data_IF_463087403808
#
_entry.id   IF_463087403808
#
_cell.length_a   1.000
_cell.length_b   1.000
_cell.length_c   1.000
_cell.angle_alpha   90.00
_cell.angle_beta   90.00
_cell.angle_gamma   90.00
#
_symmetry.space_group_name_H-M   'P 1'
#
loop_
_entity.id
_entity.type
_entity.pdbx_description
1 polymer ?
#
# COMPACT_ATOMS: atom_id res chain seq x y z
N UNK A 1 -27.27 -12.74 -9.61
CA UNK A 1 -26.94 -13.37 -11.00
C UNK A 1 -28.23 -13.10 -11.67
N UNK A 2 -27.99 -11.24 -12.14
CA UNK A 2 -28.81 -11.70 -14.10
C UNK A 2 -28.81 -11.75 -14.35
N UNK A 3 -30.27 -12.22 -14.68
CA UNK A 3 -30.15 -13.07 -16.68
C UNK A 3 -29.39 -12.46 -17.93
N UNK A 4 -29.39 -11.19 -17.62
CA UNK A 4 -28.75 -10.45 -18.90
C UNK A 4 -27.00 -10.77 -18.36
N UNK A 5 -26.54 -10.80 -16.99
CA UNK A 5 -25.15 -10.89 -17.38
C UNK A 5 -24.56 -12.79 -17.48
N UNK A 6 -25.59 -13.42 -16.58
CA UNK A 6 -25.81 -15.17 -17.41
C UNK A 6 -25.72 -15.12 -18.56
N UNK A 7 -26.26 -14.13 -19.75
CA UNK A 7 -26.32 -14.42 -21.16
C UNK A 7 -24.84 -13.35 -21.77
N UNK A 8 -24.04 -12.84 -20.92
CA UNK A 8 -23.30 -12.33 -21.66
C UNK A 8 -21.81 -13.32 -21.00
N UNK A 9 -22.19 -13.88 -20.24
CA UNK A 9 -21.07 -14.88 -19.85
C UNK A 9 -21.18 -16.31 -20.63
N UNK A 10 -22.50 -16.44 -21.39
CA UNK A 10 -22.62 -17.48 -22.06
C UNK A 10 -22.22 -17.12 -23.51
N UNK A 11 -22.58 -15.97 -24.00
CA UNK A 11 -22.09 -15.10 -25.37
C UNK A 11 -20.34 -15.42 -25.20
N UNK A 12 -19.62 -14.86 -24.10
CA UNK A 12 -18.33 -14.87 -23.88
C UNK A 12 -17.58 -16.55 -23.51
N UNK A 13 -18.42 -17.53 -23.25
CA UNK A 13 -17.73 -18.83 -22.16
C UNK A 13 -16.58 -19.33 -23.33
N UNK A 14 -16.74 -19.32 -24.21
CA UNK A 14 -15.95 -20.11 -26.03
C UNK A 14 -14.05 -19.36 -25.80
N UNK A 15 -13.50 -20.04 -26.34
CA UNK A 15 -12.83 -20.07 -26.87
C UNK A 15 -12.18 -18.18 -27.56
N UNK A 16 -12.72 -17.85 -28.37
CA UNK A 16 -12.85 -16.53 -28.76
C UNK A 16 -14.69 -15.90 -29.20
N UNK A 17 -14.81 -14.88 -28.54
CA UNK A 17 -16.14 -14.35 -29.30
C UNK A 17 -16.29 -14.37 -30.49
N UNK A 18 -17.51 -14.49 -31.23
CA UNK A 18 -17.14 -13.91 -32.54
C UNK A 18 -18.12 -12.43 -32.74
N UNK A 19 -17.76 -11.59 -33.76
CA UNK A 19 -18.22 -10.37 -34.01
C UNK A 19 -19.86 -10.30 -33.48
N UNK A 20 -20.80 -11.16 -33.71
CA UNK A 20 -22.11 -11.07 -33.90
C UNK A 20 -22.71 -11.26 -31.79
N UNK A 21 -21.47 -12.20 -31.26
CA UNK A 21 -22.08 -12.04 -30.07
C UNK A 21 -21.67 -11.30 -29.47
N UNK A 22 -20.48 -10.43 -29.89
CA UNK A 22 -19.67 -8.77 -29.30
C UNK A 22 -20.74 -7.90 -29.52
N UNK A 23 -21.36 -7.82 -30.39
CA UNK A 23 -22.48 -6.97 -30.84
C UNK A 23 -23.37 -7.13 -30.09
N UNK A 24 -23.88 -8.20 -29.21
CA UNK A 24 -24.77 -8.71 -28.72
C UNK A 24 -24.47 -8.29 -27.11
N UNK A 25 -23.71 -8.50 -26.83
CA UNK A 25 -22.95 -7.67 -25.46
C UNK A 25 -22.83 -6.65 -25.18
N UNK A 26 -22.69 -5.92 -26.50
CA UNK A 26 -22.41 -4.47 -26.89
C UNK A 26 -24.29 -3.62 -26.57
N UNK A 27 -25.11 -4.50 -26.97
CA UNK A 27 -26.73 -4.65 -26.97
C UNK A 27 -27.42 -4.58 -25.90
N UNK A 28 -26.83 -5.72 -24.98
CA UNK A 28 -27.29 -5.90 -23.71
C UNK A 28 -27.10 -4.35 -22.86
N UNK A 29 -25.71 -4.25 -22.85
CA UNK A 29 -24.95 -3.27 -21.94
C UNK A 29 -25.65 -1.94 -22.18
N UNK A 30 -26.19 -1.69 -23.52
CA UNK A 30 -26.57 0.01 -23.88
C UNK A 30 -28.09 -0.04 -23.34
N UNK A 31 -28.94 -1.12 -22.98
CA UNK A 31 -30.38 -1.39 -22.98
C UNK A 31 -30.41 -1.84 -21.54
N UNK A 32 -29.63 -1.74 -20.76
CA UNK A 32 -29.75 -1.92 -19.04
C UNK A 32 -30.10 -0.61 -18.93
N UNK A 33 -31.29 -0.14 -17.99
CA UNK A 33 -32.04 0.47 -17.54
C UNK A 33 -30.78 1.53 -16.64
N UNK A 34 -31.02 2.53 -16.65
CA UNK A 34 -30.10 3.41 -15.94
C UNK A 34 -30.04 2.92 -14.36
N UNK A 35 -28.86 3.20 -13.53
CA UNK A 35 -28.80 2.95 -12.42
C UNK A 35 -28.64 1.01 -12.09
N UNK A 36 -28.98 0.45 -13.06
CA UNK A 36 -29.20 -1.21 -13.17
C UNK A 36 -27.65 -1.97 -13.57
N UNK A 37 -26.74 -0.96 -14.54
CA UNK A 37 -25.20 -1.28 -14.72
C UNK A 37 -24.23 -1.54 -13.76
N UNK A 38 -24.01 -0.88 -12.89
CA UNK A 38 -23.27 -1.19 -11.62
C UNK A 38 -23.46 -2.23 -11.20
N UNK A 39 -24.83 -2.95 -10.78
CA UNK A 39 -25.44 -3.88 -10.56
C UNK A 39 -24.82 -5.47 -11.29
N UNK A 40 -25.39 -5.06 -12.71
CA UNK A 40 -25.20 -5.98 -13.60
C UNK A 40 -23.55 -6.05 -14.00
N UNK A 41 -22.62 -5.20 -13.94
CA UNK A 41 -20.91 -5.55 -14.39
C UNK A 41 -20.81 -6.15 -12.73
N UNK A 42 -20.95 -5.96 -11.81
CA UNK A 42 -20.80 -6.49 -10.38
C UNK A 42 -20.89 -8.13 -10.72
N UNK A 43 -21.87 -8.48 -11.22
CA UNK A 43 -22.36 -10.01 -11.43
C UNK A 43 -21.06 -10.81 -12.15
N UNK A 44 -20.47 -9.83 -13.46
CA UNK A 44 -19.55 -10.27 -14.16
C UNK A 44 -18.06 -10.72 -13.74
N UNK A 45 -17.42 -11.52 -14.59
CA UNK A 45 -15.69 -11.68 -14.54
C UNK A 45 -15.58 -10.18 -15.63
N UNK A 46 -14.86 -9.21 -15.22
CA UNK A 46 -14.58 -8.18 -16.51
C UNK A 46 -13.64 -8.84 -17.28
N UNK A 47 -12.47 -9.28 -16.33
CA UNK A 47 -11.20 -9.20 -17.04
C UNK A 47 -11.07 -10.11 -18.45
N UNK A 48 -12.28 -11.27 -17.66
CA UNK A 48 -12.82 -12.10 -19.12
C UNK A 48 -13.66 -11.43 -20.32
N UNK A 49 -14.64 -10.70 -20.03
CA UNK A 49 -15.35 -9.38 -20.57
C UNK A 49 -14.62 -8.65 -21.54
N UNK A 50 -13.53 -7.99 -21.24
CA UNK A 50 -12.69 -7.22 -21.55
C UNK A 50 -11.86 -8.22 -22.94
N UNK A 51 -11.57 -9.07 -22.15
CA UNK A 51 -10.11 -9.89 -23.13
C UNK A 51 -11.06 -10.68 -24.22
N UNK A 52 -12.33 -10.82 -24.11
CA UNK A 52 -13.27 -11.58 -24.95
C UNK A 52 -14.14 -10.60 -25.92
N UNK A 53 -13.78 -9.37 -25.80
CA UNK A 53 -14.63 -8.58 -26.59
C UNK A 53 -13.35 -8.04 -27.59
N UNK A 54 -13.30 -8.12 -29.00
CA UNK A 54 -11.82 -7.48 -29.82
C UNK A 54 -12.70 -6.29 -30.45
N UNK A 55 -10.85 -5.91 -31.11
CA UNK A 55 -11.49 -4.79 -32.15
C UNK A 55 -11.03 -5.73 -33.50
N UNK A 56 -11.79 -5.73 -34.56
CA UNK A 56 -11.43 -6.72 -35.78
C UNK A 56 -10.99 -5.89 -36.43
N UNK A 57 -9.27 -5.96 -37.14
CA UNK A 57 -9.17 -5.58 -38.27
C UNK A 57 -9.47 -5.31 -39.37
N UNK A 58 -11.05 -6.06 -39.67
CA UNK A 58 -11.83 -5.72 -40.52
C UNK A 58 -12.96 -5.76 -39.97
N UNK A 59 -13.60 -4.75 -39.40
CA UNK A 59 -14.75 -4.67 -39.03
C UNK A 59 -15.47 -3.26 -37.88
N UNK A 60 -16.19 -3.91 -36.92
CA UNK A 60 -16.18 -2.44 -35.96
C UNK A 60 -15.44 -2.81 -35.04
N UNK A 61 -15.17 -1.65 -34.07
CA UNK A 61 -14.33 -1.52 -32.84
C UNK A 61 -15.11 -2.18 -31.83
N UNK A 62 -15.31 -3.17 -31.57
CA UNK A 62 -16.25 -3.23 -30.10
C UNK A 62 -15.68 -3.58 -29.13
N UNK A 63 -14.40 -3.48 -28.61
CA UNK A 63 -13.60 -3.40 -27.86
C UNK A 63 -13.63 -1.94 -27.22
N UNK A 64 -13.12 -0.74 -28.70
CA UNK A 64 -13.65 0.36 -28.07
C UNK A 64 -14.94 1.15 -27.88
N UNK A 65 -15.65 0.60 -28.98
CA UNK A 65 -16.73 0.60 -28.35
C UNK A 65 -17.57 0.38 -26.55
N UNK A 66 -17.04 -1.10 -26.49
CA UNK A 66 -17.33 -1.35 -24.93
C UNK A 66 -16.78 -0.64 -24.11
N UNK A 67 -15.41 -0.01 -24.08
CA UNK A 67 -14.39 1.09 -23.52
C UNK A 67 -15.30 2.29 -23.32
N UNK A 68 -15.78 3.06 -24.76
CA UNK A 68 -16.59 4.24 -24.47
C UNK A 68 -17.77 4.08 -23.71
N UNK A 69 -18.80 3.25 -23.54
CA UNK A 69 -19.78 2.72 -23.03
C UNK A 69 -19.50 3.02 -21.50
N UNK A 70 -18.21 1.45 -20.99
CA UNK A 70 -18.09 1.64 -19.55
C UNK A 70 -17.04 2.61 -19.01
N UNK A 71 -16.74 3.33 -19.38
CA UNK A 71 -16.00 4.98 -19.36
C UNK A 71 -16.53 5.95 -19.52
N UNK A 72 -16.99 6.28 -20.52
CA UNK A 72 -17.24 7.56 -21.27
C UNK A 72 -18.96 7.85 -20.90
N UNK A 73 -19.44 7.29 -21.64
CA UNK A 73 -20.78 7.43 -21.55
C UNK A 73 -21.34 7.13 -20.24
N UNK A 74 -21.51 5.66 -19.92
CA UNK A 74 -22.11 5.33 -18.87
C UNK A 74 -21.07 5.27 -17.44
N UNK A 75 -20.44 5.72 -17.74
CA UNK A 75 -19.03 5.59 -16.20
C UNK A 75 -19.26 6.39 -15.02
N UNK A 76 -20.30 7.26 -15.19
CA UNK A 76 -20.80 7.98 -14.15
C UNK A 76 -22.02 7.59 -13.17
N UNK A 77 -22.71 6.34 -13.82
CA UNK A 77 -23.48 5.27 -13.39
C UNK A 77 -22.61 3.96 -12.59
N UNK A 78 -21.19 4.08 -12.60
CA UNK A 78 -20.74 2.77 -12.05
C UNK A 78 -20.09 3.43 -10.54
N UNK A 79 -20.40 2.40 -9.40
CA UNK A 79 -19.85 2.50 -8.39
C UNK A 79 -18.38 2.68 -8.36
N UNK A 80 -17.50 3.19 -7.15
CA UNK A 80 -15.84 2.89 -7.56
C UNK A 80 -15.30 1.49 -7.22
N UNK A 81 -16.55 0.81 -6.41
CA UNK A 81 -16.07 -0.94 -6.38
C UNK A 81 -16.36 -1.17 -7.91
N UNK A 82 -16.94 -1.13 -8.77
CA UNK A 82 -17.40 -1.42 -10.09
C UNK A 82 -15.92 -0.88 -11.18
N UNK A 83 -15.94 0.32 -10.97
CA UNK A 83 -14.93 0.70 -11.64
C UNK A 83 -13.43 0.60 -11.17
N UNK A 84 -13.28 0.14 -9.67
CA UNK A 84 -11.91 -0.58 -9.80
C UNK A 84 -11.49 -1.88 -9.93
N UNK A 85 -12.54 -1.86 -10.08
CA UNK A 85 -12.34 -3.81 -10.57
C UNK A 85 -12.43 -3.63 -12.42
N UNK A 86 -13.16 -2.92 -13.33
CA UNK A 86 -12.66 -2.31 -14.47
C UNK A 86 -11.60 -1.64 -14.79
N UNK A 87 -10.74 -0.88 -14.20
CA UNK A 87 -9.41 -0.77 -13.99
C UNK A 87 -8.40 -1.70 -13.96
N UNK A 88 -8.55 -2.80 -13.00
CA UNK A 88 -7.91 -4.17 -12.52
C UNK A 88 -7.89 -4.53 -13.76
N UNK A 89 -9.14 -5.09 -14.35
CA UNK A 89 -8.99 -5.86 -15.64
C UNK A 89 -9.04 -5.21 -17.02
N UNK A 90 -8.41 -3.78 -17.27
CA UNK A 90 -7.61 -3.42 -18.09
C UNK A 90 -6.05 -2.91 -17.73
N UNK A 91 -5.31 -3.59 -16.83
CA UNK A 91 -3.96 -3.55 -17.00
C UNK A 91 -3.66 -4.98 -15.93
N UNK A 92 -4.34 -5.84 -15.85
CA UNK A 92 -3.86 -7.61 -15.54
C UNK A 92 -3.11 -8.34 -16.63
N UNK A 93 -2.62 -6.78 -17.39
CA UNK A 93 -1.17 -8.12 -18.38
C UNK A 93 -0.63 -6.78 -19.10
N UNK A 94 -0.84 -6.88 -20.76
CA UNK A 94 -0.27 -5.76 -21.83
C UNK A 94 -1.33 -4.64 -21.14
N UNK A 95 -1.04 -3.47 -21.40
CA UNK A 95 -2.22 -1.87 -21.10
C UNK A 95 -1.84 -1.49 -22.30
N UNK A 96 -2.32 -1.52 -23.79
CA UNK A 96 -2.26 -0.73 -24.61
C UNK A 96 -2.72 0.27 -24.51
N UNK A 97 -2.55 1.23 -25.57
CA UNK A 97 -2.82 2.87 -25.40
C UNK A 97 -4.50 2.83 -25.13
N UNK A 98 -5.16 2.49 -25.91
CA UNK A 98 -6.69 2.81 -25.52
C UNK A 98 -7.16 1.77 -23.84
N UNK A 99 -6.21 1.30 -23.29
CA UNK A 99 -6.55 0.47 -22.42
C UNK A 99 -6.25 2.22 -21.53
N UNK A 100 -5.11 2.31 -21.54
CA UNK A 100 -4.39 3.54 -20.61
C UNK A 100 -5.33 4.83 -21.06
N UNK A 101 -5.62 5.24 -22.05
CA UNK A 101 -6.50 5.88 -22.05
C UNK A 101 -8.05 6.33 -21.17
N UNK A 102 -8.98 4.74 -21.74
CA UNK A 102 -9.85 4.24 -20.67
C UNK A 102 -9.65 4.72 -19.12
N UNK A 103 -8.72 4.01 -18.80
CA UNK A 103 -8.09 4.06 -17.33
C UNK A 103 -7.73 5.19 -17.14
N UNK A 104 -7.02 6.11 -17.78
CA UNK A 104 -7.07 7.62 -17.08
C UNK A 104 -8.76 8.70 -17.36
N UNK A 105 -8.73 8.48 -18.32
CA UNK A 105 -11.02 9.11 -18.48
C UNK A 105 -10.91 8.56 -17.15
N UNK A 106 -11.33 6.94 -16.71
CA UNK A 106 -12.20 6.64 -15.56
C UNK A 106 -11.43 7.24 -14.15
N UNK A 107 -10.60 7.80 -13.82
CA UNK A 107 -9.65 8.34 -12.97
C UNK A 107 -10.01 9.59 -12.87
N UNK A 108 -10.06 10.62 -13.66
CA UNK A 108 -10.42 12.00 -14.27
C UNK A 108 -11.67 11.79 -13.98
N UNK A 109 -12.37 11.28 -14.10
CA UNK A 109 -14.19 11.18 -14.35
C UNK A 109 -14.66 11.30 -12.67
N UNK A 110 -13.79 11.39 -11.27
CA UNK A 110 -14.03 11.27 -10.30
C UNK A 110 -13.53 12.65 -9.89
N UNK A 111 -14.01 12.84 -8.74
CA UNK A 111 -13.67 14.28 -7.74
C UNK A 111 -13.74 13.68 -6.42
N UNK A 112 -12.68 14.37 -5.49
CA UNK A 112 -12.92 14.47 -3.58
C UNK A 112 -13.09 12.86 -3.02
N UNK A 113 -14.57 12.92 -2.54
CA UNK A 113 -14.47 11.70 -1.71
C UNK A 113 -14.52 10.23 -2.74
N UNK A 114 -15.37 10.40 -4.10
CA UNK A 114 -15.43 9.08 -4.53
C UNK A 114 -13.79 8.99 -5.73
N UNK A 115 -13.24 10.19 -5.69
CA UNK A 115 -11.62 9.77 -6.35
C UNK A 115 -11.20 8.99 -5.05
N UNK A 116 -10.88 9.60 -3.92
CA UNK A 116 -10.26 9.31 -2.88
C UNK A 116 -10.81 7.99 -2.29
N UNK A 117 -11.66 7.96 -2.51
CA UNK A 117 -11.96 5.76 -2.23
C UNK A 117 -11.53 5.13 -3.59
N UNK A 118 -11.90 5.46 -5.01
CA UNK A 118 -11.19 4.94 -6.04
C UNK A 118 -9.22 4.36 -6.00
N UNK A 119 -9.13 5.64 -5.55
CA UNK A 119 -7.55 5.86 -5.09
C UNK A 119 -6.58 4.57 -4.34
N UNK A 120 -7.66 4.34 -3.39
CA UNK A 120 -7.55 3.61 -2.14
C UNK A 120 -7.81 1.96 -2.65
N UNK A 121 -8.82 1.83 -3.35
CA UNK A 121 -9.35 0.26 -3.95
C UNK A 121 -8.45 -0.15 -5.10
N UNK A 122 -7.77 1.02 -5.15
CA UNK A 122 -6.74 0.44 -6.47
C UNK A 122 -5.29 0.49 -6.03
N UNK A 123 -4.67 1.02 -4.69
CA UNK A 123 -3.91 1.07 -3.76
C UNK A 123 -3.72 -0.76 -3.38
N UNK A 124 -4.98 -1.18 -2.41
CA UNK A 124 -5.15 -2.44 -1.89
C UNK A 124 -5.87 -3.67 -2.84
N UNK A 125 -5.36 -3.79 -3.73
CA UNK A 125 -6.28 -4.57 -4.89
C UNK A 125 -5.19 -6.28 -4.15
N UNK A 126 -4.08 -5.89 -2.89
CA UNK A 126 -3.64 -7.10 -2.83
C UNK A 126 -2.73 -8.16 -4.14
N UNK A 127 -2.48 -7.58 -4.64
CA UNK A 127 -1.58 -8.49 -5.97
C UNK A 127 -0.24 -7.46 -6.11
N UNK A 128 0.13 -7.68 -7.62
CA UNK A 128 0.83 -6.74 -7.99
C UNK A 128 0.41 -5.70 -8.90
N UNK A 129 -0.79 -5.68 -9.03
CA UNK A 129 -1.51 -4.87 -10.10
C UNK A 129 -2.23 -3.06 -9.23
N UNK A 130 -1.51 -2.72 -8.33
CA UNK A 130 -2.02 -1.87 -7.65
C UNK A 130 -1.57 -0.32 -8.50
N UNK A 131 -2.07 0.94 -7.92
CA UNK A 131 -1.84 2.02 -8.05
C UNK A 131 -0.26 2.50 -8.37
N UNK A 132 0.77 2.11 -7.77
CA UNK A 132 1.70 2.34 -8.28
C UNK A 132 2.35 2.02 -9.29
N UNK A 133 1.97 0.38 -9.88
CA UNK A 133 2.64 -0.13 -11.04
C UNK A 133 1.41 0.18 -12.18
N UNK A 134 0.19 0.92 -12.02
CA UNK A 134 -0.72 1.41 -13.06
C UNK A 134 -0.17 2.67 -13.32
N UNK A 135 0.12 3.45 -12.59
CA UNK A 135 0.78 5.03 -12.64
C UNK A 135 2.21 5.04 -12.94
N UNK A 136 2.79 4.15 -12.56
CA UNK A 136 4.21 4.63 -13.00
C UNK A 136 4.78 3.54 -13.77
N UNK A 137 4.04 2.42 -14.23
CA UNK A 137 4.80 1.19 -15.03
C UNK A 137 3.51 1.01 -16.32
N UNK A 138 2.91 1.35 -15.99
CA UNK A 138 1.50 0.65 -17.20
C UNK A 138 1.03 2.03 -17.92
N UNK A 139 1.11 3.31 -17.20
CA UNK A 139 0.96 4.61 -18.14
C UNK A 139 1.98 4.83 -18.55
N UNK A 140 1.93 5.92 -19.88
CA UNK A 140 2.70 6.50 -20.90
C UNK A 140 3.23 7.60 -20.20
N UNK A 141 4.21 8.65 -20.31
CA UNK A 141 4.31 9.87 -19.42
C UNK A 141 3.43 10.81 -19.67
N UNK A 142 2.59 11.17 -20.81
CA UNK A 142 2.02 11.91 -21.02
C UNK A 142 0.30 11.81 -20.42
N UNK A 143 -0.43 10.28 -20.13
CA UNK A 143 -1.02 10.36 -19.83
C UNK A 143 -1.06 10.22 -17.91
N UNK A 144 0.35 9.61 -17.45
CA UNK A 144 0.82 9.66 -15.85
C UNK A 144 0.66 11.00 -15.99
N UNK A 145 1.49 12.14 -16.05
CA UNK A 145 1.61 13.51 -15.95
C UNK A 145 -0.06 14.30 -16.00
N UNK A 146 -0.92 13.52 -16.50
CA UNK A 146 -2.51 14.05 -16.06
C UNK A 146 -3.09 13.20 -15.12
N UNK A 147 -2.72 12.08 -14.83
CA UNK A 147 -2.90 11.36 -13.08
C UNK A 147 -2.94 12.23 -12.24
N UNK A 148 -1.51 12.39 -12.19
CA UNK A 148 -0.43 12.74 -11.30
C UNK A 148 -1.09 14.28 -10.71
N UNK A 149 -1.19 15.24 -11.84
CA UNK A 149 -2.09 16.76 -11.92
C UNK A 149 -3.32 16.58 -11.38
N UNK A 150 -3.93 15.48 -11.73
CA UNK A 150 -5.50 15.38 -11.21
C UNK A 150 -5.43 14.74 -9.47
N UNK A 151 -4.23 13.96 -9.52
CA UNK A 151 -4.13 13.70 -7.29
C UNK A 151 -3.57 14.92 -6.75
N UNK A 152 -2.73 15.47 -7.58
CA UNK A 152 -2.41 16.59 -6.73
C UNK A 152 -3.50 17.73 -6.60
N UNK A 153 -4.27 18.13 -7.90
CA UNK A 153 -5.88 19.16 -7.47
C UNK A 153 -6.66 18.61 -6.72
N UNK A 154 -6.77 17.27 -6.42
CA UNK A 154 -8.10 16.91 -5.47
C UNK A 154 -6.91 16.39 -3.97
N UNK A 155 -6.10 16.21 -4.08
CA UNK A 155 -5.29 16.33 -2.91
C UNK A 155 -5.47 17.93 -2.07
N UNK A 156 -4.96 19.29 -2.97
CA UNK A 156 -5.40 20.49 -2.59
C UNK A 156 -6.67 20.45 -1.88
N UNK A 157 -7.62 20.20 -2.69
CA UNK A 157 -9.09 19.90 -2.27
C UNK A 157 -9.95 19.34 -0.93
N UNK A 158 -9.18 18.32 -0.95
CA UNK A 158 -9.11 17.46 0.04
C UNK A 158 -8.61 17.02 0.95
N UNK A 159 -7.88 18.20 1.50
CA UNK A 159 -6.36 17.71 2.82
C UNK A 159 -6.87 16.99 3.64
N UNK A 160 -6.30 15.41 3.63
CA UNK A 160 -6.81 14.67 4.46
C UNK A 160 -5.60 14.75 6.15
N UNK A 161 -5.47 14.27 6.36
CA UNK A 161 -4.30 13.98 7.84
C UNK A 161 -3.87 12.38 7.96
N UNK A 162 -4.64 11.46 7.11
CA UNK A 162 -4.02 10.16 6.45
C UNK A 162 -2.45 9.86 6.77
N UNK A 163 -2.15 9.08 7.21
CA UNK A 163 -0.95 8.59 7.67
C UNK A 163 -0.45 7.33 6.90
N UNK A 164 0.45 7.63 5.70
CA UNK A 164 0.94 6.29 4.56
C UNK A 164 2.02 5.75 5.72
N UNK A 165 2.00 4.85 5.77
CA UNK A 165 2.95 3.64 6.75
C UNK A 165 4.29 2.47 5.67
N UNK A 166 5.21 3.63 5.11
CA UNK A 166 6.14 2.43 4.48
C UNK A 166 6.94 1.68 5.36
N UNK A 167 6.73 0.25 5.12
CA UNK A 167 7.48 -0.25 5.92
C UNK A 167 8.56 -1.46 5.18
N UNK A 168 9.87 -1.25 5.47
CA UNK A 168 10.52 -2.75 5.23
C UNK A 168 10.32 -4.09 5.30
N UNK A 169 10.67 -5.39 5.03
CA UNK A 169 10.26 -6.43 5.91
C UNK A 169 11.62 -7.56 6.11
N UNK A 170 12.89 -7.50 5.31
CA UNK A 170 13.96 -7.96 6.31
C UNK A 170 14.90 -7.47 7.03
N UNK A 171 14.54 -8.21 8.66
CA UNK A 171 15.22 -7.26 10.34
C UNK A 171 14.30 -5.84 10.21
N UNK A 172 13.20 -6.32 9.52
CA UNK A 172 11.99 -4.97 10.27
C UNK A 172 10.87 -5.75 10.40
N UNK A 173 10.23 -6.26 9.76
CA UNK A 173 9.05 -7.21 9.65
C UNK A 173 9.38 -8.56 10.63
N UNK A 174 10.72 -9.23 9.73
CA UNK A 174 10.78 -10.51 9.99
C UNK A 174 12.61 -10.59 10.69
N UNK A 175 12.91 -11.08 11.43
CA UNK A 175 14.34 -11.39 11.71
C UNK A 175 15.21 -12.46 10.81
N UNK A 176 16.16 -11.83 9.61
CA UNK A 176 16.07 -12.29 8.57
C UNK A 176 17.73 -12.59 8.49
N UNK A 177 18.55 -11.48 8.66
CA UNK A 177 20.15 -11.06 8.36
C UNK A 177 20.93 -10.88 9.43
N UNK A 178 20.76 -9.60 9.88
CA UNK A 178 20.98 -8.50 11.18
C UNK A 178 21.05 -8.80 12.13
N UNK A 179 19.81 -9.38 12.94
CA UNK A 179 19.81 -9.19 14.44
C UNK A 179 19.76 -10.52 14.59
N UNK A 180 20.47 -10.56 15.97
CA UNK A 180 20.98 -11.73 16.55
C UNK A 180 20.41 -11.52 17.78
N UNK A 181 19.61 -10.94 18.17
CA UNK A 181 18.70 -11.00 19.29
C UNK A 181 17.50 -11.78 19.59
N UNK A 182 16.92 -11.76 18.17
CA UNK A 182 15.71 -13.10 17.87
C UNK A 182 16.25 -14.43 16.80
N UNK A 183 15.51 -15.20 17.34
CA UNK A 183 15.53 -16.49 16.82
C UNK A 183 15.53 -15.86 14.99
N UNK A 184 16.08 -17.00 14.04
CA UNK A 184 15.62 -16.23 12.31
C UNK A 184 14.62 -16.68 12.42
N UNK A 185 13.94 -16.14 11.64
CA UNK A 185 13.22 -16.44 10.71
C UNK A 185 11.42 -15.50 12.08
N UNK A 186 11.76 -15.09 13.11
CA UNK A 186 10.59 -14.67 13.97
C UNK A 186 10.44 -13.48 13.51
N UNK A 187 8.87 -13.56 13.49
CA UNK A 187 8.08 -11.89 12.89
C UNK A 187 8.17 -11.27 14.32
N UNK A 188 9.04 -9.94 14.32
CA UNK A 188 9.21 -9.15 15.82
C UNK A 188 7.75 -8.79 16.76
N UNK A 189 8.16 -9.38 18.02
CA UNK A 189 6.79 -9.05 18.86
C UNK A 189 6.61 -7.94 18.90
N UNK A 190 5.29 -7.46 18.68
CA UNK A 190 4.63 -6.29 18.45
C UNK A 190 4.53 -5.34 17.23
N UNK A 191 5.25 -5.94 16.36
CA UNK A 191 5.35 -5.20 14.88
C UNK A 191 3.86 -4.89 14.52
N UNK A 192 2.97 -6.17 14.46
CA UNK A 192 1.62 -6.14 13.57
C UNK A 192 0.47 -5.61 14.72
N UNK A 193 0.74 -5.70 15.62
CA UNK A 193 0.12 -4.26 17.08
C UNK A 193 0.63 -2.93 16.59
N UNK A 194 1.53 -2.61 15.82
CA UNK A 194 2.19 -1.25 15.62
C UNK A 194 1.66 -1.06 14.10
N UNK A 195 2.22 -1.83 13.38
CA UNK A 195 1.69 -1.46 11.92
C UNK A 195 -0.03 -1.29 12.02
N UNK A 196 -0.38 -2.19 12.79
CA UNK A 196 -2.21 -2.19 12.90
C UNK A 196 -2.56 -0.79 13.54
N UNK A 197 -2.24 -0.37 14.42
CA UNK A 197 -2.30 0.74 15.69
C UNK A 197 -1.63 1.93 14.31
N UNK A 198 -0.61 2.06 13.50
CA UNK A 198 -0.15 3.37 12.86
C UNK A 198 -1.03 3.43 11.59
N UNK A 199 -1.97 2.17 10.75
CA UNK A 199 -3.03 2.06 10.05
C UNK A 199 -4.12 2.83 10.36
N UNK A 200 -4.43 2.18 11.61
CA UNK A 200 -5.82 3.02 12.21
C UNK A 200 -5.61 4.15 12.28
N UNK A 201 -4.52 4.82 12.88
CA UNK A 201 -3.96 6.14 13.05
C UNK A 201 -4.85 6.78 14.59
N UNK A 202 -4.37 8.28 14.52
CA UNK A 202 -4.47 8.81 15.67
C UNK A 202 -5.70 9.80 15.65
N UNK A 203 -6.09 10.30 14.58
CA UNK A 203 -7.36 11.23 14.04
C UNK A 203 -8.60 10.32 14.66
N UNK A 204 -9.42 11.26 15.00
CA UNK A 204 -10.69 11.44 15.34
C UNK A 204 -11.73 10.38 14.66
N UNK A 205 -11.34 10.30 13.56
CA UNK A 205 -12.11 9.28 12.37
C UNK A 205 -10.95 8.39 11.91
N UNK A 206 -10.98 7.12 12.91
CA UNK A 206 -10.27 5.57 12.37
C UNK A 206 -11.09 5.41 11.36
N UNK A 207 -9.86 4.53 10.89
CA UNK A 207 -10.56 3.21 9.88
C UNK A 207 -10.59 3.34 8.39
N UNK A 208 -9.69 3.86 7.81
CA UNK A 208 -9.45 3.64 6.01
C UNK A 208 -8.51 2.69 6.04
N UNK A 209 -8.82 1.24 5.80
CA UNK A 209 -7.86 0.38 5.58
C UNK A 209 -6.99 0.19 4.58
N UNK A 210 -6.10 0.79 3.93
CA UNK A 210 -4.94 0.71 2.62
C UNK A 210 -3.81 1.22 2.97
N UNK A 211 -3.55 1.91 4.11
CA UNK A 211 -2.10 3.17 4.00
C UNK A 211 -1.12 2.31 3.94
N UNK A 212 -0.85 1.02 5.04
CA UNK A 212 0.32 -0.10 4.59
C UNK A 212 0.44 -0.18 3.57
N UNK A 213 2.10 0.01 3.37
CA UNK A 213 2.93 -0.46 2.53
C UNK A 213 4.09 -1.07 2.67
N UNK A 214 4.65 -2.20 1.65
CA UNK A 214 5.66 -3.21 2.32
C UNK A 214 6.57 -2.32 0.69
N UNK A 215 7.81 -1.77 2.03
CA UNK A 215 8.73 -1.52 0.68
C UNK A 215 10.28 -3.13 0.48
N UNK A 216 10.44 -3.40 -1.01
CA UNK A 216 11.69 -4.17 -0.66
C UNK A 216 12.52 -4.40 -1.51
N UNK A 217 13.69 -4.67 -1.72
CA UNK A 217 14.87 -4.74 -2.60
C UNK A 217 14.93 -6.00 -3.55
N UNK A 218 14.18 -6.75 -2.84
CA UNK A 218 14.44 -8.68 -2.74
C UNK A 218 14.62 -8.82 -4.59
N UNK A 219 15.27 -9.84 -5.09
CA UNK A 219 15.57 -10.24 -6.46
C UNK A 219 14.07 -10.83 -6.66
N UNK A 220 13.41 -11.06 -7.59
CA UNK A 220 12.07 -11.05 -7.56
C UNK A 220 10.61 -10.39 -7.63
N UNK A 221 10.65 -9.25 -7.75
CA UNK A 221 9.77 -7.80 -7.77
C UNK A 221 8.89 -8.41 -7.18
N UNK A 222 7.69 -7.28 -7.29
CA UNK A 222 6.45 -7.61 -6.51
C UNK A 222 6.12 -8.83 -7.37
N UNK A 223 5.74 -9.16 -8.01
CA UNK A 223 5.06 -10.42 -8.54
C UNK A 223 5.92 -11.63 -7.63
N UNK A 224 7.16 -11.78 -7.43
CA UNK A 224 7.99 -12.87 -6.41
C UNK A 224 7.74 -12.93 -5.39
N UNK A 225 7.76 -11.94 -4.71
CA UNK A 225 6.97 -10.97 -3.45
C UNK A 225 5.73 -11.41 -3.21
N UNK A 226 5.01 -11.26 -3.69
CA UNK A 226 3.14 -11.46 -3.43
C UNK A 226 3.34 -12.88 -3.35
N UNK A 227 3.77 -14.11 -4.43
CA UNK A 227 4.37 -15.37 -4.46
C UNK A 227 5.27 -15.79 -2.92
N UNK A 228 5.88 -14.93 -2.46
CA UNK A 228 6.72 -15.51 -1.24
C UNK A 228 6.08 -14.74 -0.21
N UNK A 229 4.78 -14.28 -0.14
CA UNK A 229 4.28 -13.82 0.71
C UNK A 229 3.27 -14.63 1.17
N UNK A 230 2.23 -15.01 -0.30
CA UNK A 230 1.53 -16.23 -0.30
C UNK A 230 2.32 -17.33 0.69
N UNK A 231 3.18 -17.51 0.10
CA UNK A 231 3.86 -19.08 0.47
C UNK A 231 4.42 -18.75 2.12
N UNK A 232 4.94 -17.79 3.06
CA UNK A 232 5.59 -17.50 4.23
C UNK A 232 4.61 -16.94 4.84
N UNK A 233 2.91 -16.80 4.55
CA UNK A 233 2.40 -16.74 6.11
C UNK A 233 2.10 -14.81 6.23
N UNK A 234 2.41 -14.18 5.53
CA UNK A 234 2.11 -12.27 6.01
C UNK A 234 0.56 -12.75 5.95
N UNK A 235 -0.20 -13.05 5.06
CA UNK A 235 -1.74 -13.32 4.79
C UNK A 235 -2.27 -13.55 5.97
N UNK A 236 -1.64 -14.28 6.91
CA UNK A 236 -2.55 -15.07 8.02
C UNK A 236 -1.15 -14.42 9.72
N UNK A 237 -0.62 -13.50 9.14
CA UNK A 237 -0.30 -13.01 10.30
C UNK A 237 -1.21 -11.50 10.88
N UNK A 238 -2.83 -11.40 10.04
CA UNK A 238 -3.34 -10.37 10.63
C UNK A 238 -3.24 -8.99 10.48
N UNK A 239 -2.38 -8.55 9.53
CA UNK A 239 -1.79 -7.49 8.98
C UNK A 239 -2.92 -6.48 8.23
N UNK A 240 -3.16 -5.25 8.46
CA UNK A 240 -4.15 -4.47 7.81
C UNK A 240 -3.90 -4.52 6.05
N UNK A 241 -4.82 -4.28 5.37
CA UNK A 241 -4.66 -4.15 3.82
C UNK A 241 -3.93 -3.78 3.80
N UNK A 242 -3.14 -4.22 2.63
CA UNK A 242 -1.94 -3.53 2.16
C UNK A 242 -1.74 -3.76 0.77
N UNK A 243 -0.65 -2.88 0.59
CA UNK A 243 0.57 -2.96 -0.86
C UNK A 243 1.47 -3.20 -0.99
N UNK A 244 2.25 -3.92 -2.13
CA UNK A 244 3.63 -4.24 -2.14
C UNK A 244 4.57 -3.79 -3.11
N UNK A 245 4.95 -2.45 -2.58
CA UNK A 245 6.12 -2.01 -3.47
C UNK A 245 7.18 -2.67 -3.47
N UNK A 246 7.33 -3.63 -4.84
CA UNK A 246 8.38 -4.39 -5.19
C UNK A 246 9.13 -3.80 -6.34
N UNK A 247 10.54 -4.09 -6.26
CA UNK A 247 11.55 -3.67 -7.48
C UNK A 247 11.74 -5.23 -8.11
N UNK A 248 11.27 -5.31 -9.88
CA UNK A 248 11.73 -6.11 -10.35
C UNK A 248 13.24 -6.47 -10.88
N UNK A 249 14.46 -6.69 -10.13
CA UNK A 249 15.63 -7.08 -10.68
C UNK A 249 16.60 -7.48 -10.38
N UNK A 250 17.00 -8.59 -11.17
CA UNK A 250 18.65 -9.52 -11.22
C UNK A 250 19.63 -8.44 -10.94
N UNK A 251 20.30 -8.52 -10.11
CA UNK A 251 21.47 -7.97 -9.82
C UNK A 251 21.72 -6.34 -9.32
N UNK A 252 20.71 -6.40 -7.92
CA UNK A 252 20.97 -5.04 -6.51
C UNK A 252 22.43 -6.08 -6.28
N UNK A 253 23.25 -5.44 -5.96
CA UNK A 253 24.00 -5.74 -5.46
C UNK A 253 25.08 -4.80 -4.47
N UNK A 254 24.81 -3.49 -4.04
CA UNK A 254 25.40 -2.98 -3.41
C UNK A 254 24.15 -1.83 -2.38
N UNK A 255 24.35 -1.55 -1.60
CA UNK A 255 23.75 -0.60 -0.71
C UNK A 255 22.82 0.56 -1.18
N UNK A 256 23.94 1.11 -2.14
CA UNK A 256 23.50 2.06 -2.71
C UNK A 256 22.18 2.55 -4.03
N UNK A 257 22.36 1.26 -4.31
CA UNK A 257 21.15 1.16 -5.24
C UNK A 257 20.14 0.79 -4.96
N UNK A 258 20.04 -0.16 -3.69
CA UNK A 258 18.97 -0.22 -2.73
C UNK A 258 18.29 0.87 -2.53
N UNK A 259 19.21 1.80 -1.89
CA UNK A 259 19.02 3.07 -1.08
C UNK A 259 17.99 4.14 -2.58
N UNK A 260 18.52 4.12 -2.69
CA UNK A 260 18.26 4.98 -4.43
C UNK A 260 16.76 4.29 -5.16
N UNK A 261 16.50 2.93 -4.95
CA UNK A 261 15.39 2.25 -5.33
C UNK A 261 14.37 2.89 -4.41
N UNK A 262 14.83 2.85 -2.81
CA UNK A 262 13.94 2.60 -1.70
C UNK A 262 13.25 4.47 -1.89
N UNK A 263 14.11 5.52 -2.11
CA UNK A 263 13.86 6.75 -2.55
C UNK A 263 12.96 7.11 -3.35
N UNK A 264 12.95 6.16 -5.01
CA UNK A 264 12.33 6.25 -5.68
C UNK A 264 11.16 5.63 -5.80
N UNK A 265 11.00 4.69 -4.93
CA UNK A 265 9.61 4.59 -4.21
C UNK A 265 8.42 5.31 -3.49
N UNK A 266 9.67 5.94 -2.16
CA UNK A 266 8.83 6.73 -1.42
C UNK A 266 8.82 8.57 -2.35
N UNK A 267 9.41 8.35 -3.24
CA UNK A 267 9.06 9.77 -3.90
C UNK A 267 7.12 9.63 -4.81
N UNK A 268 7.78 8.36 -5.47
CA UNK A 268 6.01 7.33 -6.43
C UNK A 268 5.19 7.65 -5.34
N UNK A 269 5.30 7.14 -4.09
CA UNK A 269 4.10 7.19 -3.30
C UNK A 269 3.84 8.34 -2.59
N UNK A 270 4.26 9.26 -2.61
CA UNK A 270 4.44 10.70 -2.13
C UNK A 270 3.47 11.45 -3.41
N UNK A 271 3.67 11.36 -4.69
CA UNK A 271 3.22 11.98 -5.97
C UNK A 271 1.80 10.96 -5.86
N UNK A 272 1.50 9.52 -5.32
CA UNK A 272 0.07 9.27 -5.58
C UNK A 272 -0.97 9.66 -4.13
N UNK A 273 0.30 10.11 -2.98
CA UNK A 273 -0.88 10.26 -2.04
C UNK A 273 -0.09 11.76 -1.39
N UNK A 274 -0.21 12.70 -1.80
CA UNK A 274 0.51 14.31 -1.80
C UNK A 274 -0.68 14.81 -0.29
N UNK A 275 -1.72 14.45 -0.45
CA UNK A 275 -2.30 14.98 0.60
C UNK A 275 -1.98 14.07 2.24
N UNK A 276 -1.38 12.62 2.30
CA UNK A 276 -1.05 12.38 3.56
C UNK A 276 0.67 12.66 3.93
N UNK A 277 0.50 12.33 5.51
CA UNK A 277 1.54 12.40 6.01
C UNK A 277 2.21 10.83 6.04
N UNK A 278 3.60 10.81 6.01
CA UNK A 278 4.00 9.78 5.81
C UNK A 278 5.11 9.05 7.27
N UNK A 279 5.15 7.73 7.56
CA UNK A 279 5.88 7.52 8.35
C UNK A 279 6.98 6.48 7.67
N UNK A 280 8.14 5.94 7.74
CA UNK A 280 8.93 5.01 7.53
C UNK A 280 9.28 4.40 8.49
N UNK A 281 9.27 3.04 8.59
CA UNK A 281 9.31 1.70 9.22
C UNK A 281 10.92 0.85 8.59
N UNK A 282 12.00 0.62 9.17
CA UNK A 282 13.20 -0.40 8.77
C UNK A 282 14.16 -0.71 9.45
N UNK A 283 15.09 -1.23 8.90
CA UNK A 283 16.32 -1.12 9.90
C UNK A 283 17.81 -0.62 9.89
N UNK A 284 18.44 -0.90 10.97
CA UNK A 284 19.95 -0.31 10.97
C UNK A 284 20.85 -0.87 10.11
N UNK A 285 20.41 -2.12 9.64
CA UNK A 285 21.52 -3.61 9.11
C UNK A 285 21.23 -2.84 7.70
N UNK A 286 20.53 -2.47 7.19
CA UNK A 286 20.52 -1.98 5.50
C UNK A 286 20.89 -0.47 5.19
N UNK A 287 20.12 -0.03 4.28
CA UNK A 287 20.32 1.60 3.73
C UNK A 287 19.22 2.26 4.70
N UNK A 288 18.56 1.55 5.58
CA UNK A 288 16.82 2.20 5.66
C UNK A 288 16.94 3.75 6.77
N UNK A 289 17.86 3.63 7.25
CA UNK A 289 18.54 4.65 8.03
C UNK A 289 18.94 6.22 7.10
N UNK A 290 19.55 5.86 6.11
CA UNK A 290 20.05 7.19 4.79
C UNK A 290 18.86 7.07 4.14
N UNK A 291 17.83 6.43 3.72
CA UNK A 291 16.84 6.30 3.61
C UNK A 291 15.72 7.42 3.47
N UNK A 292 15.88 7.14 5.09
CA UNK A 292 14.52 8.01 6.07
C UNK A 292 15.31 9.45 6.23
N UNK A 293 16.80 9.36 6.39
CA UNK A 293 17.12 11.13 6.72
C UNK A 293 17.22 11.87 5.05
N UNK A 294 17.27 11.09 4.37
CA UNK A 294 17.44 11.78 3.02
C UNK A 294 15.94 12.44 2.79
N UNK A 295 15.00 11.42 2.79
CA UNK A 295 13.20 11.82 2.52
C UNK A 295 13.10 12.77 3.45
N UNK A 296 13.69 12.80 4.96
CA UNK A 296 12.77 13.56 5.88
C UNK A 296 13.26 15.53 5.64
N UNK A 297 15.20 14.66 4.91
CA UNK A 297 15.28 16.70 4.81
C UNK A 297 14.61 17.13 3.35
N UNK A 298 14.24 16.08 2.52
CA UNK A 298 13.89 16.62 1.27
C UNK A 298 11.84 16.88 1.61
N UNK A 299 11.19 16.48 2.41
CA UNK A 299 9.98 16.84 2.86
C UNK A 299 9.47 16.65 4.43
N UNK A 300 10.23 17.61 5.50
CA UNK A 300 10.09 17.32 6.72
C UNK A 300 8.64 16.73 7.01
N UNK A 301 7.35 18.06 6.22
CA UNK A 301 6.13 18.46 6.52
C UNK A 301 5.61 16.85 6.27
N UNK A 302 5.76 16.17 5.00
CA UNK A 302 5.38 14.81 4.67
C UNK A 302 5.77 13.99 4.91
N UNK A 303 7.25 13.73 5.48
CA UNK A 303 7.90 12.46 5.91
C UNK A 303 7.95 13.10 7.55
N UNK A 304 6.91 12.63 8.81
CA UNK A 304 6.85 13.24 9.65
C UNK A 304 8.16 12.20 10.27
N UNK A 305 8.64 11.02 9.93
CA UNK A 305 9.79 10.38 10.52
C UNK A 305 9.84 9.27 10.40
N UNK A 306 10.95 8.46 10.96
CA UNK A 306 11.86 7.44 10.41
C UNK A 306 11.46 6.44 11.50
N UNK A 307 10.85 5.71 11.91
CA UNK A 307 11.23 4.49 12.83
C UNK A 307 12.05 3.26 12.26
N UNK A 308 13.87 3.05 13.14
CA UNK A 308 14.49 2.66 12.45
C UNK A 308 14.98 1.32 13.74
N UNK A 309 14.74 0.39 13.67
CA UNK A 309 14.96 -1.03 14.55
C UNK A 309 16.10 -0.98 14.15
N UNK A 310 17.20 -0.87 15.36
CA UNK A 310 18.62 -1.33 15.78
C UNK A 310 18.76 -2.97 15.42
N UNK A 311 19.09 -3.15 14.43
CA UNK A 311 19.51 -4.62 14.81
C UNK A 311 21.34 -4.74 14.12
N UNK A 312 22.01 -3.60 14.58
CA UNK A 312 23.19 -3.35 14.46
C UNK A 312 23.71 -2.86 15.38
N UNK A 313 23.26 -2.34 16.54
CA UNK A 313 23.66 -2.33 18.25
C UNK A 313 24.42 -0.99 17.91
N UNK A 314 23.76 0.47 17.37
CA UNK A 314 23.96 2.00 17.21
C UNK A 314 23.66 2.31 19.13
N UNK A 315 25.19 2.64 19.41
CA UNK A 315 25.10 3.30 20.52
C UNK A 315 24.11 4.87 20.43
N UNK A 316 24.16 5.49 21.71
CA UNK A 316 23.44 6.31 22.02
C UNK A 316 24.07 7.90 21.00
N UNK A 317 25.19 7.47 20.82
CA UNK A 317 26.48 9.07 20.03
C UNK A 317 25.25 8.47 18.82
N UNK A 318 25.01 7.83 17.99
CA UNK A 318 24.78 7.10 16.81
C UNK A 318 23.17 7.50 16.60
N UNK A 319 22.68 7.20 17.54
CA UNK A 319 21.33 7.52 17.62
C UNK A 319 21.10 8.86 17.78
N UNK A 320 21.48 9.58 18.71
CA UNK A 320 21.30 10.91 18.79
C UNK A 320 21.93 11.91 17.12
N UNK A 321 22.75 11.53 16.96
CA UNK A 321 22.86 11.54 15.15
C UNK A 321 21.93 10.90 13.94
N UNK A 322 21.53 10.30 14.61
CA UNK A 322 20.14 9.72 13.36
C UNK A 322 18.46 10.54 13.82
N UNK A 323 18.93 10.57 14.92
CA UNK A 323 17.92 12.10 15.80
C UNK A 323 17.22 13.49 15.15
N UNK A 324 18.79 13.84 14.92
CA UNK A 324 18.89 15.10 14.22
C UNK A 324 18.18 15.17 12.72
N UNK A 325 18.20 14.25 12.19
CA UNK A 325 17.61 14.07 10.42
C UNK A 325 16.67 13.47 10.87
N UNK A 326 15.76 13.06 11.66
CA UNK A 326 14.04 12.54 11.56
C UNK A 326 14.38 11.25 11.76
N UNK A 327 15.35 10.45 12.22
CA UNK A 327 15.26 8.90 12.53
C UNK A 327 15.40 8.50 13.55
N UNK A 328 14.52 7.62 14.54
CA UNK A 328 14.41 7.43 15.78
C UNK A 328 14.63 6.16 15.43
N UNK A 329 15.87 5.66 16.42
CA UNK A 329 16.50 4.65 16.63
C UNK A 329 15.62 3.59 17.72
N UNK A 330 14.87 2.56 17.32
CA UNK A 330 14.37 1.48 18.52
C UNK A 330 15.19 0.16 18.74
N UNK A 331 15.11 -0.45 20.20
CA UNK A 331 15.18 -1.90 20.06
C UNK A 331 13.87 -2.58 19.90
N UNK A 332 13.15 -2.41 20.80
CA UNK A 332 11.98 -3.17 20.62
C UNK A 332 10.44 -2.07 20.05
N UNK A 333 9.70 -2.99 19.43
CA UNK A 333 8.59 -1.97 18.92
C UNK A 333 7.45 -1.44 19.83
N UNK A 334 7.62 -1.33 21.59
CA UNK A 334 6.84 -0.84 22.32
C UNK A 334 7.51 0.92 22.15
N UNK A 335 8.83 0.72 22.17
CA UNK A 335 10.07 1.33 21.99
C UNK A 335 9.65 2.50 20.35
N UNK A 336 9.00 1.85 19.41
CA UNK A 336 8.77 2.64 18.40
C UNK A 336 6.96 2.81 18.25
N UNK A 337 6.39 2.53 19.51
CA UNK A 337 5.13 3.06 19.74
C UNK A 337 5.35 4.26 20.42
N UNK A 338 6.25 4.44 21.43
CA UNK A 338 6.45 5.69 22.22
C UNK A 338 6.98 6.83 21.61
N UNK A 339 7.59 6.68 20.91
CA UNK A 339 7.81 7.62 19.91
C UNK A 339 6.88 8.07 19.00
N UNK A 340 6.40 7.13 18.31
CA UNK A 340 4.98 7.11 17.64
C UNK A 340 4.14 8.37 18.00
N UNK A 341 3.67 8.13 19.51
CA UNK A 341 3.26 8.98 20.15
C UNK A 341 3.50 10.25 20.45
N UNK A 342 4.58 10.75 20.63
CA UNK A 342 5.06 11.99 20.89
C UNK A 342 5.03 12.70 19.54
N UNK A 343 5.30 12.05 18.09
CA UNK A 343 5.00 12.31 16.21
C UNK A 343 2.98 12.44 16.71
N UNK A 344 2.63 12.37 17.67
CA UNK A 344 0.68 11.97 17.56
C UNK A 344 0.27 11.14 16.23
N UNK A 345 1.38 10.11 15.81
CA UNK A 345 0.71 9.20 15.24
C UNK A 345 -0.25 8.24 15.51
N UNK A 346 0.33 7.95 17.42
CA UNK A 346 -0.90 6.94 17.93
C UNK A 346 -1.33 7.86 18.99
N UNK A 347 -2.24 6.83 19.49
CA UNK A 347 -2.43 7.60 20.68
C UNK A 347 -2.07 6.48 22.60
N UNK A 348 -2.01 6.87 23.09
CA UNK A 348 -1.32 6.75 24.36
C UNK A 348 -2.11 4.63 25.29
N UNK A 349 -3.41 4.82 24.67
CA UNK A 349 -3.78 3.26 24.91
C UNK A 349 -3.22 2.32 23.13
N UNK A 350 -3.42 2.95 22.29
CA UNK A 350 -2.70 2.02 21.11
C UNK A 350 -1.46 1.64 21.32
N UNK A 351 -0.24 2.95 21.81
CA UNK A 351 0.84 2.27 22.52
C UNK A 351 1.37 1.05 23.51
N UNK A 352 0.15 1.44 24.57
CA UNK A 352 0.16 0.25 25.40
C UNK A 352 -0.38 -1.11 24.49
N UNK A 353 -1.26 -0.92 24.14
CA UNK A 353 -1.32 -2.69 23.25
C UNK A 353 -0.56 -2.82 22.54
N UNK A 354 0.14 -2.54 21.88
CA UNK A 354 2.03 -2.98 21.10
C UNK A 354 2.38 -2.96 22.01
N UNK A 355 3.05 -2.47 23.35
CA UNK A 355 3.91 -3.16 24.56
C UNK A 355 3.53 -4.38 24.94
N UNK A 356 2.26 -4.08 25.47
CA UNK A 356 1.67 -5.57 25.58
C UNK A 356 1.92 -6.89 24.70
N UNK A 357 1.46 -6.61 23.18
CA UNK A 357 1.68 -7.44 22.32
C UNK A 357 3.16 -7.79 21.74
N UNK A 358 3.95 -6.84 21.94
CA UNK A 358 5.62 -6.89 22.32
C UNK A 358 6.02 -8.31 23.18
N UNK A 359 5.46 -7.84 24.84
CA UNK A 359 5.83 -8.65 26.36
C UNK A 359 4.97 -10.22 26.05
N UNK A 360 4.08 -10.22 25.46
CA UNK A 360 3.73 -11.51 25.42
C UNK A 360 4.44 -12.19 23.86
N UNK A 361 4.61 -11.85 22.83
CA UNK A 361 5.07 -12.35 22.29
C UNK A 361 6.69 -12.52 22.51
N UNK A 362 7.57 -11.83 23.56
CA UNK A 362 8.94 -12.56 23.77
C UNK A 362 8.89 -13.07 25.06
N UNK A 363 7.44 -13.57 25.32
CA UNK A 363 7.39 -14.59 26.65
C UNK A 363 7.25 -15.87 26.06
N UNK A 364 6.90 -15.89 24.29
CA UNK A 364 6.42 -16.49 23.57
C UNK A 364 7.59 -17.60 22.71
N UNK A 365 8.55 -17.05 23.05
CA UNK A 365 9.77 -16.80 22.50
C UNK A 365 10.57 -17.98 23.00
N UNK A 366 11.30 -19.54 22.07
CA UNK A 366 12.38 -19.63 23.07
C UNK A 366 13.46 -18.87 22.61
N UNK A 367 14.28 -17.95 23.75
CA UNK A 367 15.38 -17.51 24.05
C UNK A 367 16.38 -17.77 24.61
N UNK A 368 17.65 -17.47 24.73
CA UNK A 368 18.34 -18.20 25.24
C UNK A 368 18.52 -17.02 26.62
N UNK A 369 19.64 -17.45 27.74
CA UNK A 369 19.10 -16.25 28.73
C UNK A 369 19.54 -15.12 28.59
N UNK A 370 20.95 -14.79 27.38
CA UNK A 370 21.15 -13.82 27.49
C UNK A 370 20.44 -12.73 26.53
N UNK A 371 19.52 -13.25 25.73
CA UNK A 371 19.01 -12.85 24.87
C UNK A 371 17.66 -12.34 25.73
N UNK A 372 17.33 -12.83 26.20
CA UNK A 372 15.47 -12.70 27.22
C UNK A 372 16.15 -11.38 28.33
N UNK A 373 17.32 -11.67 29.17
CA UNK A 373 17.55 -10.56 29.90
C UNK A 373 18.16 -9.47 28.81
N UNK A 374 18.42 -9.23 27.83
CA UNK A 374 18.56 -8.32 26.85
C UNK A 374 17.29 -7.32 26.47
N UNK A 375 16.28 -8.29 25.96
CA UNK A 375 14.93 -8.19 25.19
C UNK A 375 14.34 -7.18 26.48
N UNK A 376 14.42 -8.44 27.37
CA UNK A 376 12.90 -7.56 28.90
C UNK A 376 13.95 -6.60 29.80
N UNK A 377 15.31 -5.89 29.22
CA UNK A 377 15.72 -4.72 30.02
C UNK A 377 15.43 -3.42 28.76
N UNK A 378 15.25 -4.31 27.48
CA UNK A 378 14.82 -2.98 26.51
C UNK A 378 13.65 -2.58 26.04
N UNK A 379 12.89 -3.74 27.00
CA UNK A 379 11.16 -3.47 26.85
C UNK A 379 10.80 -2.98 27.83
N UNK A 380 11.58 -2.67 29.23
CA UNK A 380 11.20 -1.93 30.56
C UNK A 380 11.69 -0.76 30.04
N UNK A 381 12.46 -0.24 29.63
CA UNK A 381 13.07 0.93 29.21
C UNK A 381 12.16 1.57 28.69
N UNK A 382 11.51 0.58 27.31
CA UNK A 382 10.27 1.18 26.40
C UNK A 382 9.20 1.67 27.07
N UNK A 383 8.95 0.58 28.12
CA UNK A 383 7.65 0.70 28.85
C UNK A 383 7.14 2.18 29.52
N UNK A 384 8.69 2.90 30.12
CA UNK A 384 8.64 4.09 30.89
C UNK A 384 8.51 5.14 29.90
N UNK A 385 9.12 4.95 28.40
CA UNK A 385 9.22 6.08 27.89
C UNK A 385 7.75 6.02 27.21
N UNK A 386 6.92 5.34 27.22
CA UNK A 386 5.46 5.36 27.05
C UNK A 386 5.23 5.93 27.74
N UNK A 387 4.70 5.88 29.11
CA UNK A 387 4.42 6.70 29.94
C UNK A 387 4.57 8.20 29.95
N UNK A 388 6.14 8.60 29.82
CA UNK A 388 6.70 9.81 29.32
C UNK A 388 6.18 10.40 28.53
N UNK A 389 5.59 9.61 27.49
CA UNK A 389 5.23 10.22 25.90
C UNK A 389 3.63 10.38 26.57
N UNK A 390 3.19 9.41 26.93
CA UNK A 390 1.68 9.61 27.34
C UNK A 390 1.13 11.01 28.51
N UNK A 391 2.33 11.44 29.52
CA UNK A 391 2.16 12.42 30.45
C UNK A 391 2.42 13.98 29.25
N UNK A 392 3.53 13.63 28.04
CA UNK A 392 3.71 14.63 27.45
C UNK A 392 2.63 15.41 26.63
N UNK A 393 1.57 14.44 25.83
CA UNK A 393 0.42 14.66 25.18
C UNK A 393 -0.60 15.39 26.12
N UNK A 394 -0.63 14.40 27.09
CA UNK A 394 -1.68 14.60 28.28
C UNK A 394 -1.72 16.40 28.65
N UNK A 395 -0.58 16.82 28.62
CA UNK A 395 -0.22 18.39 28.94
C UNK A 395 -0.25 19.13 28.01
N UNK A 396 0.17 18.87 27.06
CA UNK A 396 -0.67 19.75 25.44
C UNK A 396 -1.55 20.79 25.27
N UNK A 397 -2.61 18.94 25.60
CA UNK A 397 -4.16 19.14 25.94
C UNK A 397 -5.32 19.90 26.41
N UNK A 398 -4.39 20.54 27.55
CA UNK A 398 -5.70 21.39 28.56
C UNK A 398 -5.34 22.89 28.74
#
# INVERSE_FOLDING_TARGET
>A
MDPRASRITELTSGWRTGPAAEREVLAILREVPPGELDALLADLDLDRLIGDVDDHVWGADHRSQLLDLLVTTRGGELSTVTLAALIAALHSGRTPRAHQEAVVGALLSREGAEFHDLKYRLNSSGDYHDLEHLVFRDLHEDLRDRVIAHIAAQADKDPTSDLRVLCDIDDTLRCAIHDDRYPRGTVYPGIVALLTALDEGAAAAPNRAGDLTFVTARPGGPRGLVEQYTRNGLSELGLPPHAVLGGSLLNLHTKAVIAERKIQNMDRDRLLFPECRMVFVGDSGQADGDVGAQMHAKDPDHIVGTLLHNVTDLDDVARAEWAEHGVHVFDTYAGAAAHAVRLRLLRPDQAQEVAEATRTGLEALDLTLAQRSRLESDLAADLQAIEEAARAVGQDGS
#
